data_IF_365086941204
#
_entry.id   IF_365086941204
#
_cell.length_a   1.000
_cell.length_b   1.000
_cell.length_c   1.000
_cell.angle_alpha   90.00
_cell.angle_beta   90.00
_cell.angle_gamma   90.00
#
_symmetry.space_group_name_H-M   'P 1'
#
loop_
_entity.id
_entity.type
_entity.pdbx_description
1 polymer ?
#
# COMPACT_ATOMS: atom_id res chain seq x y z
N UNK A 1 9.73 33.84 37.99
CA UNK A 1 9.28 33.06 38.49
C UNK A 1 7.43 33.05 38.50
N UNK A 2 7.14 33.67 38.19
CA UNK A 2 5.39 33.87 39.14
C UNK A 2 4.68 34.08 37.68
N UNK A 3 4.98 34.50 37.01
CA UNK A 3 4.48 34.15 35.00
C UNK A 3 4.40 32.81 34.47
N UNK A 4 5.47 32.29 34.41
CA UNK A 4 5.51 30.74 34.72
C UNK A 4 4.66 29.53 35.02
N UNK A 5 4.40 29.73 37.08
CA UNK A 5 3.87 29.17 37.73
C UNK A 5 1.67 29.11 37.23
N UNK A 6 1.45 30.87 37.22
CA UNK A 6 0.42 30.96 36.48
C UNK A 6 -0.01 30.11 35.16
N UNK A 7 0.63 30.34 34.10
CA UNK A 7 0.91 29.77 32.85
C UNK A 7 0.46 28.36 33.11
N UNK A 8 0.92 27.49 33.66
CA UNK A 8 0.82 26.06 34.17
C UNK A 8 -0.05 26.04 35.37
N UNK A 9 -0.62 26.66 35.57
CA UNK A 9 -1.94 26.48 36.51
C UNK A 9 -2.76 26.89 35.45
N UNK A 10 -3.33 27.88 34.86
CA UNK A 10 -4.04 28.24 34.26
C UNK A 10 -4.66 27.15 33.03
N UNK A 11 -3.18 26.02 32.63
CA UNK A 11 -3.09 25.37 31.59
C UNK A 11 -4.02 23.76 32.91
N UNK A 12 -3.28 23.47 33.79
CA UNK A 12 -4.04 23.16 34.64
C UNK A 12 -5.69 22.92 34.55
N UNK A 13 -5.88 23.83 35.14
CA UNK A 13 -7.50 24.50 35.19
C UNK A 13 -8.13 24.02 33.83
N UNK A 14 -7.47 24.37 32.69
CA UNK A 14 -8.69 24.59 31.19
C UNK A 14 -8.37 23.20 30.68
N UNK A 15 -7.39 21.68 31.53
CA UNK A 15 -7.37 20.68 31.27
C UNK A 15 -8.02 20.30 31.85
N UNK A 16 -8.45 20.33 33.11
CA UNK A 16 -9.23 19.30 33.97
C UNK A 16 -11.09 19.99 33.89
N UNK A 17 -10.92 21.13 33.30
CA UNK A 17 -12.38 21.94 32.86
C UNK A 17 -12.71 21.25 32.08
N UNK A 18 -12.42 20.42 30.86
CA UNK A 18 -12.96 19.81 29.49
C UNK A 18 -13.31 18.75 30.16
N UNK A 19 -14.83 18.36 29.22
CA UNK A 19 -15.29 17.08 29.71
C UNK A 19 -14.29 15.32 29.30
N UNK A 20 -14.46 14.40 29.92
CA UNK A 20 -13.59 13.35 29.94
C UNK A 20 -12.37 13.47 30.15
N UNK A 21 -12.21 13.82 31.08
CA UNK A 21 -10.93 13.91 31.83
C UNK A 21 -10.41 12.72 31.93
N UNK A 22 -10.56 11.59 32.46
CA UNK A 22 -9.61 10.64 32.94
C UNK A 22 -9.63 9.79 31.65
N UNK A 23 -10.57 9.51 30.54
CA UNK A 23 -10.52 9.11 29.29
C UNK A 23 -9.27 9.78 28.57
N UNK A 24 -9.16 10.50 28.49
CA UNK A 24 -8.52 11.63 27.75
C UNK A 24 -6.86 11.22 28.70
N UNK A 25 -6.65 11.70 29.68
CA UNK A 25 -5.37 11.14 30.54
C UNK A 25 -5.12 9.47 30.42
N UNK A 26 -6.59 8.60 30.31
CA UNK A 26 -5.85 7.05 30.01
C UNK A 26 -5.35 6.76 28.96
N UNK A 27 -5.94 7.48 27.47
CA UNK A 27 -5.63 7.23 26.21
C UNK A 27 -3.92 8.02 26.23
N UNK A 28 -3.81 9.65 27.02
CA UNK A 28 -2.24 9.76 26.68
C UNK A 28 -1.14 9.22 27.81
N UNK A 29 -1.52 8.44 28.76
CA UNK A 29 -0.95 7.24 29.17
C UNK A 29 -0.89 6.27 28.08
N UNK A 30 -1.96 5.70 27.64
CA UNK A 30 -1.95 4.34 26.68
C UNK A 30 -0.56 5.08 25.73
N UNK A 31 -0.90 6.36 24.60
CA UNK A 31 0.32 7.10 23.76
C UNK A 31 1.54 6.78 24.77
N UNK A 32 1.62 7.20 25.97
CA UNK A 32 3.22 7.14 26.26
C UNK A 32 3.73 5.72 26.05
N UNK A 33 3.22 5.43 26.94
CA UNK A 33 3.81 3.98 27.22
C UNK A 33 3.16 3.15 25.70
N UNK A 34 3.17 3.66 24.42
CA UNK A 34 3.77 2.53 23.39
C UNK A 34 4.76 3.80 22.69
N UNK A 35 5.33 4.68 23.21
CA UNK A 35 6.46 5.40 23.07
C UNK A 35 6.10 6.76 22.39
N UNK A 36 5.21 7.50 22.21
CA UNK A 36 5.33 8.21 21.75
C UNK A 36 5.42 10.09 22.75
N UNK A 37 6.17 10.44 21.42
CA UNK A 37 7.14 12.11 22.33
C UNK A 37 6.72 12.61 22.84
N UNK A 38 7.12 13.42 24.15
CA UNK A 38 6.72 14.62 24.41
C UNK A 38 5.89 15.60 23.72
N UNK A 39 6.40 16.05 22.56
CA UNK A 39 5.84 16.94 21.55
C UNK A 39 4.38 16.54 21.08
N UNK A 40 4.20 14.88 20.98
CA UNK A 40 3.30 14.41 20.65
C UNK A 40 1.90 14.19 21.22
N UNK A 41 2.26 13.56 22.44
CA UNK A 41 1.83 14.29 23.77
C UNK A 41 0.69 15.48 23.82
N UNK A 42 2.04 16.51 24.20
CA UNK A 42 1.36 17.75 24.11
C UNK A 42 0.26 18.05 23.07
N UNK A 43 0.40 17.80 21.69
CA UNK A 43 -0.08 18.33 20.74
C UNK A 43 -1.72 17.03 20.94
N UNK A 44 -1.34 15.70 21.22
CA UNK A 44 -2.28 15.14 21.40
C UNK A 44 -3.57 15.70 22.54
N UNK A 45 -2.55 15.66 23.46
CA UNK A 45 -3.68 16.53 25.07
C UNK A 45 -4.33 17.88 24.22
N UNK A 46 -3.63 18.86 23.52
CA UNK A 46 -4.48 20.09 23.02
C UNK A 46 -5.68 19.91 22.11
N UNK A 47 -5.69 18.95 21.29
CA UNK A 47 -6.53 18.56 20.17
C UNK A 47 -7.68 17.63 20.98
N UNK A 48 -7.50 16.92 22.08
CA UNK A 48 -8.50 16.10 22.58
C UNK A 48 -8.89 17.02 23.38
N UNK A 49 -9.09 18.21 24.64
CA UNK A 49 -9.39 19.28 24.91
C UNK A 49 -10.61 19.44 23.91
N UNK A 50 -10.21 19.93 22.97
CA UNK A 50 -11.09 20.85 22.14
C UNK A 50 -12.12 19.74 21.83
N UNK A 51 -11.86 18.48 20.93
CA UNK A 51 -12.64 17.60 20.61
C UNK A 51 -13.50 17.17 22.01
N UNK A 52 -13.67 16.62 23.09
CA UNK A 52 -14.15 16.88 24.43
C UNK A 52 -15.07 17.63 24.47
N UNK A 53 -14.67 19.17 24.18
CA UNK A 53 -15.85 19.99 24.36
C UNK A 53 -17.19 20.26 23.40
N UNK A 54 -16.73 19.32 22.23
CA UNK A 54 -17.92 19.56 20.96
C UNK A 54 -18.46 17.97 21.09
N UNK A 55 -17.70 16.98 21.67
CA UNK A 55 -18.49 15.68 22.21
C UNK A 55 -19.64 15.82 22.52
N UNK A 56 -20.78 15.08 21.52
CA UNK A 56 -22.35 15.04 22.58
C UNK A 56 -21.87 14.23 23.83
N UNK A 57 -23.40 14.66 25.13
CA UNK A 57 -22.85 13.57 26.01
C UNK A 57 -22.95 12.49 25.86
N UNK A 58 -24.07 11.91 25.14
CA UNK A 58 -24.11 10.30 24.71
C UNK A 58 -22.64 9.64 23.68
N UNK A 59 -21.57 10.34 23.63
CA UNK A 59 -20.43 9.73 23.14
C UNK A 59 -20.06 8.89 23.92
N UNK A 60 -20.18 7.78 24.87
CA UNK A 60 -20.19 6.81 25.35
C UNK A 60 -20.80 5.69 24.45
N UNK A 61 -21.92 6.09 24.03
CA UNK A 61 -23.39 5.36 23.10
C UNK A 61 -22.65 4.59 21.70
N UNK A 62 -21.50 5.49 21.09
CA UNK A 62 -20.70 5.88 19.97
C UNK A 62 -20.89 6.98 19.19
N UNK A 63 -19.54 7.14 18.66
CA UNK A 63 -19.67 7.91 17.51
C UNK A 63 -19.43 8.13 16.07
N UNK A 64 -19.87 8.15 15.16
CA UNK A 64 -20.03 7.45 14.01
C UNK A 64 -18.42 8.55 13.35
N UNK A 65 -18.25 8.33 12.04
CA UNK A 65 -17.32 9.25 11.03
C UNK A 65 -18.20 10.70 10.48
N UNK A 66 -19.56 10.24 10.20
CA UNK A 66 -20.48 11.29 9.63
C UNK A 66 -20.78 12.31 11.26
N UNK A 67 -20.69 12.11 12.25
CA UNK A 67 -20.74 12.89 13.25
C UNK A 67 -19.44 13.31 13.92
N UNK A 68 -18.45 12.66 13.82
CA UNK A 68 -17.14 13.59 14.14
C UNK A 68 -16.63 14.34 12.72
N UNK A 69 -16.98 14.09 11.42
CA UNK A 69 -16.52 14.92 10.47
C UNK A 69 -17.66 16.21 10.42
N UNK A 70 -19.04 16.32 11.09
CA UNK A 70 -19.76 17.56 11.11
C UNK A 70 -18.96 18.31 12.79
N UNK A 71 -18.77 17.63 13.40
CA UNK A 71 -17.96 18.85 14.53
C UNK A 71 -16.48 18.98 13.95
N UNK A 72 -16.06 18.65 13.13
CA UNK A 72 -14.16 19.02 12.87
C UNK A 72 -15.04 20.33 11.80
N UNK A 73 -15.75 20.30 11.18
CA UNK A 73 -16.48 21.48 9.76
C UNK A 73 -16.84 22.13 11.02
N UNK A 74 -17.16 22.17 12.06
CA UNK A 74 -17.73 23.55 13.21
C UNK A 74 -16.72 24.30 13.43
N UNK A 75 -15.19 23.72 13.61
CA UNK A 75 -13.98 24.37 14.06
C UNK A 75 -13.31 25.03 12.51
N UNK A 76 -13.38 24.35 11.54
CA UNK A 76 -12.85 24.50 10.45
C UNK A 76 -13.38 25.93 9.57
N UNK A 77 -15.02 26.37 10.24
CA UNK A 77 -15.41 27.92 10.14
C UNK A 77 -14.47 28.82 11.06
N UNK A 78 -14.20 28.78 11.44
CA UNK A 78 -13.52 29.20 12.87
C UNK A 78 -12.10 29.63 12.33
N UNK A 79 -11.68 28.59 12.31
CA UNK A 79 -9.84 28.63 11.83
C UNK A 79 -9.84 28.19 10.33
N UNK A 80 -9.38 28.92 9.48
CA UNK A 80 -9.27 27.97 7.96
C UNK A 80 -8.39 27.33 7.76
N UNK A 81 -9.23 26.42 6.88
CA UNK A 81 -8.34 24.87 6.88
C UNK A 81 -8.62 23.80 6.69
N UNK A 82 -8.84 23.22 5.42
CA UNK A 82 -9.23 22.25 4.84
C UNK A 82 -8.84 21.23 5.73
N UNK A 83 -6.78 21.42 5.91
CA UNK A 83 -5.66 20.24 6.73
C UNK A 83 -6.46 20.14 7.92
N UNK A 84 -7.01 21.13 9.16
CA UNK A 84 -7.59 21.25 10.31
C UNK A 84 -8.31 20.03 10.45
N UNK A 85 -9.34 19.70 9.73
CA UNK A 85 -10.35 18.97 9.70
C UNK A 85 -10.37 17.60 9.51
N UNK A 86 -8.79 17.39 8.94
CA UNK A 86 -8.42 15.98 8.97
C UNK A 86 -7.80 15.82 9.98
N UNK A 87 -6.84 16.85 9.94
CA UNK A 87 -5.52 16.17 11.21
C UNK A 87 -7.11 16.21 12.74
N UNK A 88 -7.64 16.47 13.02
CA UNK A 88 -8.70 16.25 13.98
C UNK A 88 -9.19 14.88 14.25
N UNK A 89 -9.40 14.71 12.59
CA UNK A 89 -9.95 13.05 12.44
C UNK A 89 -8.62 12.35 12.74
N UNK A 90 -7.62 12.38 12.30
CA UNK A 90 -6.52 11.15 12.58
C UNK A 90 -6.35 11.47 14.12
N UNK A 91 -6.69 12.82 15.58
CA UNK A 91 -6.28 12.21 16.45
C UNK A 91 -7.58 11.92 16.88
N UNK A 92 -8.35 12.33 17.00
CA UNK A 92 -10.00 11.54 17.48
C UNK A 92 -10.56 10.24 17.71
N UNK A 93 -10.49 9.72 15.88
CA UNK A 93 -10.82 8.40 15.87
C UNK A 93 -9.97 7.04 16.72
N UNK A 94 -8.34 7.26 16.26
CA UNK A 94 -7.83 6.46 17.32
C UNK A 94 -8.28 6.30 18.82
N UNK A 95 -8.66 7.87 19.52
CA UNK A 95 -9.07 7.97 21.09
C UNK A 95 -10.36 7.60 20.93
N UNK A 96 -11.37 7.81 20.37
CA UNK A 96 -12.83 7.22 20.10
C UNK A 96 -12.38 5.19 20.13
N UNK A 97 -11.76 4.62 19.15
CA UNK A 97 -11.44 3.38 19.22
C UNK A 97 -10.72 2.56 20.40
N UNK A 98 -9.99 3.54 20.79
CA UNK A 98 -9.57 3.47 22.23
C UNK A 98 -10.67 3.39 23.70
N UNK A 99 -11.41 3.90 23.37
CA UNK A 99 -12.36 4.12 24.59
C UNK A 99 -13.95 3.17 24.14
N UNK A 100 -13.45 2.32 22.85
CA UNK A 100 -14.92 1.68 22.43
C UNK A 100 -15.93 2.50 22.05
N UNK A 101 -15.82 3.76 21.79
CA UNK A 101 -16.97 4.67 21.72
C UNK A 101 -16.61 5.02 19.65
N UNK A 102 -15.66 4.21 19.08
CA UNK A 102 -16.35 4.08 17.83
C UNK A 102 -17.14 3.76 17.41
N UNK A 103 -18.08 3.82 16.77
CA UNK A 103 -19.29 3.51 15.93
C UNK A 103 -18.37 3.46 14.68
N UNK A 104 -18.16 1.58 14.23
CA UNK A 104 -17.84 1.77 12.42
C UNK A 104 -19.16 2.15 11.78
N UNK A 105 -19.02 2.13 10.49
CA UNK A 105 -20.00 2.49 9.80
C UNK A 105 -20.45 1.26 9.53
N UNK A 106 -22.05 1.23 9.54
CA UNK A 106 -22.68 0.00 9.27
C UNK A 106 -22.75 0.00 7.62
N UNK A 107 -22.34 -0.38 6.73
CA UNK A 107 -22.46 -0.70 5.53
C UNK A 107 -23.74 -1.41 5.42
N UNK A 108 -25.04 -0.37 5.50
CA UNK A 108 -25.97 -1.63 4.88
C UNK A 108 -26.32 -2.79 3.80
N UNK A 109 -26.52 -3.87 4.90
CA UNK A 109 -25.96 -4.73 3.62
C UNK A 109 -26.86 -4.77 2.02
N UNK A 110 -26.35 -4.62 1.02
CA UNK A 110 -27.15 -4.33 -0.07
C UNK A 110 -27.89 -5.59 -0.26
N UNK A 111 -28.65 -5.70 -1.37
CA UNK A 111 -29.41 -7.12 -1.70
C UNK A 111 -28.69 -8.42 -1.59
N UNK A 112 -27.64 -8.21 -2.44
CA UNK A 112 -26.83 -9.13 -2.64
C UNK A 112 -25.74 -9.27 -1.83
N UNK A 113 -25.92 -8.90 -0.77
CA UNK A 113 -24.57 -8.98 0.32
C UNK A 113 -24.02 -10.51 0.77
N UNK A 114 -25.06 -11.42 0.97
CA UNK A 114 -24.98 -12.68 1.30
C UNK A 114 -24.43 -13.38 0.47
N UNK A 115 -24.81 -13.15 -1.07
CA UNK A 115 -24.27 -13.87 -2.30
C UNK A 115 -22.77 -13.52 -2.16
N UNK A 116 -22.62 -12.00 -2.25
CA UNK A 116 -20.87 -11.61 -2.02
C UNK A 116 -20.44 -12.25 -1.00
N UNK A 117 -20.53 -12.82 0.17
CA UNK A 117 -20.00 -13.08 1.19
C UNK A 117 -19.84 -14.73 0.65
N UNK A 118 -20.72 -15.72 0.46
CA UNK A 118 -20.87 -17.09 -0.11
C UNK A 118 -19.85 -16.88 -1.52
N UNK A 119 -19.60 -16.10 -2.14
CA UNK A 119 -18.50 -15.87 -3.00
C UNK A 119 -16.83 -16.11 -2.88
N UNK A 120 -16.84 -14.86 -1.66
CA UNK A 120 -15.70 -14.98 -1.12
C UNK A 120 -15.70 -16.33 -0.64
N UNK A 121 -16.09 -16.88 0.11
CA UNK A 121 -15.94 -17.98 0.42
C UNK A 121 -15.92 -19.36 -0.29
N UNK A 122 -16.12 -19.60 -1.53
CA UNK A 122 -16.11 -20.14 -2.45
C UNK A 122 -14.41 -19.53 -3.25
N UNK A 123 -13.90 -18.42 -3.01
CA UNK A 123 -12.75 -18.46 -3.73
C UNK A 123 -11.88 -18.95 -2.52
N UNK A 124 -11.78 -18.51 -1.36
CA UNK A 124 -11.15 -19.23 -0.32
C UNK A 124 -11.30 -20.40 -0.54
N UNK A 125 -11.73 -21.52 -0.55
CA UNK A 125 -12.24 -22.41 0.48
C UNK A 125 -11.96 -23.60 -0.94
N UNK A 126 -12.49 -23.33 -2.12
CA UNK A 126 -12.87 -24.17 -3.65
C UNK A 126 -11.63 -23.76 -4.42
N UNK A 127 -11.59 -22.17 -4.59
CA UNK A 127 -10.21 -21.97 -5.26
C UNK A 127 -9.26 -22.10 -5.31
N UNK A 128 -8.59 -21.79 -3.56
CA UNK A 128 -7.81 -21.52 -3.00
C UNK A 128 -6.76 -19.57 -3.42
N UNK A 129 -7.32 -19.39 -3.73
CA UNK A 129 -7.16 -17.85 -4.05
C UNK A 129 -6.38 -16.96 -2.86
N UNK A 130 -5.42 -16.14 -2.95
CA UNK A 130 -4.13 -15.45 -1.91
C UNK A 130 -5.39 -14.06 -1.38
N UNK A 131 -5.57 -13.84 -0.09
CA UNK A 131 -6.11 -12.82 0.41
C UNK A 131 -6.21 -11.90 -0.46
N UNK A 132 -4.83 -11.35 -0.73
CA UNK A 132 -5.09 -10.09 -1.61
C UNK A 132 -6.10 -10.04 -3.29
N UNK A 133 -5.95 -11.37 -3.77
CA UNK A 133 -6.84 -11.63 -4.77
C UNK A 133 -7.97 -11.46 -4.41
N UNK A 134 -9.04 -11.91 -3.48
CA UNK A 134 -10.35 -11.88 -2.98
C UNK A 134 -10.60 -10.72 -2.66
N UNK A 135 -9.19 -9.63 -2.12
CA UNK A 135 -9.64 -8.52 -1.38
C UNK A 135 -10.26 -7.68 -2.63
N UNK A 136 -9.25 -7.81 -3.55
CA UNK A 136 -9.20 -7.05 -5.11
C UNK A 136 -10.50 -7.25 -5.51
N UNK A 137 -10.65 -8.49 -6.09
CA UNK A 137 -11.99 -9.09 -6.78
C UNK A 137 -13.45 -8.52 -5.93
N UNK A 138 -13.19 -8.76 -4.53
CA UNK A 138 -14.30 -8.34 -3.71
C UNK A 138 -14.67 -6.73 -3.91
N UNK A 139 -13.32 -5.95 -4.29
CA UNK A 139 -14.16 -4.72 -4.25
C UNK A 139 -14.47 -4.95 -5.97
N UNK A 140 -13.91 -5.23 -7.17
CA UNK A 140 -14.71 -5.38 -8.44
C UNK A 140 -15.91 -5.44 -8.54
N UNK A 141 -16.06 -6.91 -7.84
CA UNK A 141 -17.41 -7.68 -7.73
C UNK A 141 -18.62 -6.60 -7.11
N UNK A 142 -18.15 -6.43 -5.97
CA UNK A 142 -19.15 -4.83 -5.19
C UNK A 142 -19.66 -4.22 -5.82
N UNK A 143 -18.70 -3.39 -6.83
CA UNK A 143 -19.27 -2.02 -7.23
C UNK A 143 -19.65 -2.46 -8.96
N UNK A 144 -19.42 -3.90 -9.24
CA UNK A 144 -20.75 -4.35 -10.11
C UNK A 144 -22.34 -4.47 -9.75
N UNK A 145 -22.53 -5.31 -8.69
CA UNK A 145 -23.39 -5.15 -8.07
C UNK A 145 -24.46 -4.05 -7.41
N UNK A 146 -23.22 -3.15 -7.05
CA UNK A 146 -24.03 -1.66 -6.86
C UNK A 146 -24.60 -1.09 -8.34
N UNK A 147 -23.76 -1.27 -8.94
CA UNK A 147 -24.38 -0.78 -9.93
C UNK A 147 -25.51 -2.08 -10.61
N UNK A 148 -25.89 -2.75 -10.66
CA UNK A 148 -27.22 -3.71 -11.11
C UNK A 148 -27.97 -3.04 -9.95
N UNK A 149 -27.71 -2.74 -8.62
CA UNK A 149 -28.80 -2.14 -7.87
C UNK A 149 -29.42 -1.21 -8.33
N UNK A 150 -28.44 0.02 -8.71
CA UNK A 150 -28.82 1.45 -8.66
C UNK A 150 -29.27 1.50 -10.08
N UNK A 151 -29.27 1.13 -11.28
CA UNK A 151 -29.88 0.73 -12.22
C UNK A 151 -30.96 -0.72 -12.66
N UNK A 152 -31.33 -0.93 -11.39
CA UNK A 152 -32.83 -1.66 -11.58
C UNK A 152 -32.37 -3.24 -11.99
N UNK A 153 -30.71 -3.90 -12.01
CA UNK A 153 -31.35 -4.94 -13.15
C UNK A 153 -31.12 -5.93 -11.96
N UNK A 154 -31.49 -6.72 -12.13
CA UNK A 154 -31.74 -8.24 -11.31
C UNK A 154 -30.17 -8.98 -12.24
N UNK A 155 -29.89 -9.95 -11.41
CA UNK A 155 -29.06 -10.57 -11.98
C UNK A 155 -29.42 -11.85 -12.76
N UNK A 156 -30.81 -12.19 -12.54
CA UNK A 156 -31.41 -13.28 -13.50
C UNK A 156 -31.70 -13.03 -14.60
N UNK A 157 -31.52 -11.27 -14.68
CA UNK A 157 -32.29 -11.10 -16.16
C UNK A 157 -31.22 -10.62 -17.19
N UNK A 158 -29.89 -10.11 -16.77
CA UNK A 158 -28.59 -9.89 -16.83
C UNK A 158 -28.87 -10.31 -18.17
N UNK A 159 -28.68 -9.53 -18.83
CA UNK A 159 -28.16 -9.48 -20.79
C UNK A 159 -26.66 -9.20 -21.09
N UNK A 160 -26.17 -9.39 -22.28
CA UNK A 160 -24.78 -9.09 -22.39
C UNK A 160 -24.75 -7.31 -22.66
N UNK A 161 -25.93 -6.57 -22.97
CA UNK A 161 -25.63 -5.38 -23.02
C UNK A 161 -25.72 -4.66 -21.74
N UNK A 162 -26.31 -5.21 -20.71
CA UNK A 162 -26.23 -4.72 -19.73
C UNK A 162 -24.71 -4.68 -18.97
N UNK A 163 -23.73 -5.69 -19.85
CA UNK A 163 -22.44 -5.72 -19.04
C UNK A 163 -21.67 -5.21 -20.30
N UNK A 164 -22.18 -4.37 -21.03
CA UNK A 164 -21.33 -3.71 -22.80
C UNK A 164 -21.66 -2.34 -21.60
N UNK A 165 -22.82 -1.82 -21.45
CA UNK A 165 -23.25 -1.28 -20.62
C UNK A 165 -22.12 -0.49 -19.25
N UNK A 166 -22.07 -1.16 -18.42
CA UNK A 166 -21.32 -0.97 -17.23
C UNK A 166 -20.18 -0.54 -17.30
N UNK A 167 -19.21 -1.49 -18.72
CA UNK A 167 -17.82 -1.05 -19.29
C UNK A 167 -17.75 0.35 -19.53
N UNK A 168 -18.79 0.67 -20.53
CA UNK A 168 -18.72 1.54 -21.24
C UNK A 168 -19.01 3.09 -20.12
N UNK A 169 -19.73 2.79 -19.55
CA UNK A 169 -20.19 3.88 -17.76
C UNK A 169 -18.49 4.06 -17.17
N UNK A 170 -17.85 3.40 -17.63
CA UNK A 170 -16.46 3.30 -16.16
C UNK A 170 -15.35 3.07 -17.32
N UNK A 171 -15.48 3.02 -18.74
CA UNK A 171 -14.40 2.96 -19.40
C UNK A 171 -13.21 4.49 -19.54
N UNK A 172 -13.83 5.80 -19.22
CA UNK A 172 -12.87 7.04 -19.27
C UNK A 172 -12.52 6.44 -18.16
N UNK A 173 -12.52 5.72 -16.85
CA UNK A 173 -11.58 5.89 -15.82
C UNK A 173 -10.76 4.74 -15.72
N UNK A 174 -10.52 3.86 -16.82
CA UNK A 174 -9.95 2.38 -16.69
C UNK A 174 -8.89 2.56 -17.98
N UNK A 175 -7.63 1.93 -17.84
CA UNK A 175 -6.80 1.92 -19.00
C UNK A 175 -7.04 0.05 -19.05
N UNK A 176 -6.38 0.00 -20.12
CA UNK A 176 -6.75 -1.47 -20.93
C UNK A 176 -6.77 -2.56 -19.70
N UNK A 177 -5.43 -2.60 -19.74
CA UNK A 177 -4.82 -3.23 -18.05
C UNK A 177 -5.78 -3.81 -17.27
N UNK A 178 -6.11 -2.36 -16.59
CA UNK A 178 -6.89 -2.57 -15.61
C UNK A 178 -8.93 -2.99 -15.97
N UNK A 179 -9.16 -3.00 -17.24
CA UNK A 179 -10.05 -3.61 -18.29
C UNK A 179 -9.93 -4.77 -18.43
N UNK A 180 -8.85 -5.30 -18.72
CA UNK A 180 -8.63 -7.38 -18.58
C UNK A 180 -8.46 -7.56 -17.03
N UNK A 181 -8.39 -6.97 -16.07
CA UNK A 181 -8.36 -7.59 -14.80
C UNK A 181 -9.75 -7.77 -14.35
N UNK A 182 -10.61 -6.26 -14.54
CA UNK A 182 -11.84 -6.34 -13.96
C UNK A 182 -12.79 -7.27 -14.88
N UNK A 183 -12.37 -7.67 -16.39
CA UNK A 183 -13.37 -8.09 -16.96
C UNK A 183 -12.85 -9.82 -16.49
N UNK A 184 -12.01 -9.95 -16.04
CA UNK A 184 -11.38 -11.40 -15.56
C UNK A 184 -12.15 -11.77 -14.20
N UNK A 185 -11.99 -10.50 -13.23
CA UNK A 185 -12.90 -11.17 -12.08
C UNK A 185 -14.61 -10.84 -12.33
N UNK A 186 -14.89 -10.18 -13.30
CA UNK A 186 -16.07 -10.37 -13.60
C UNK A 186 -16.53 -11.66 -14.20
N UNK A 187 -16.12 -12.42 -15.08
CA UNK A 187 -16.03 -13.34 -15.61
C UNK A 187 -16.21 -14.85 -14.48
N UNK A 188 -15.53 -14.42 -13.94
CA UNK A 188 -15.31 -15.77 -12.74
C UNK A 188 -16.50 -15.33 -11.84
N UNK A 189 -16.61 -14.33 -11.24
CA UNK A 189 -18.32 -14.46 -10.42
C UNK A 189 -19.60 -14.70 -11.21
N UNK A 190 -19.39 -14.28 -12.59
CA UNK A 190 -20.49 -14.74 -12.80
C UNK A 190 -20.65 -16.46 -13.97
N UNK A 191 -19.61 -16.98 -13.90
CA UNK A 191 -19.70 -18.25 -13.75
C UNK A 191 -19.92 -19.00 -12.95
N UNK A 192 -19.43 -18.33 -11.65
CA UNK A 192 -20.08 -18.88 -10.01
C UNK A 192 -21.51 -18.53 -10.49
N UNK A 193 -22.09 -17.86 -10.49
CA UNK A 193 -23.34 -17.20 -10.36
C UNK A 193 -24.05 -17.51 -11.31
N UNK A 194 -23.53 -18.19 -12.05
CA UNK A 194 -24.67 -18.88 -13.39
C UNK A 194 -24.44 -20.55 -12.18
N UNK A 195 -23.64 -20.94 -12.18
CA UNK A 195 -23.09 -22.65 -11.59
C UNK A 195 -24.66 -22.59 -10.88
N UNK A 196 -24.74 -21.44 -9.79
CA UNK A 196 -25.89 -21.66 -9.00
C UNK A 196 -27.00 -20.79 -9.56
N UNK A 197 -27.41 -20.82 -10.53
CA UNK A 197 -28.45 -20.47 -11.33
C UNK A 197 -29.30 -18.90 -10.90
N UNK A 198 -28.39 -18.29 -10.82
CA UNK A 198 -28.66 -16.68 -9.82
C UNK A 198 -28.57 -15.60 -11.55
N UNK A 199 -27.51 -16.53 -12.52
CA UNK A 199 -27.94 -15.61 -13.82
C UNK A 199 -27.98 -16.34 -14.94
N UNK A 200 -27.88 -15.95 -16.17
CA UNK A 200 -28.35 -16.77 -17.63
C UNK A 200 -26.74 -17.13 -17.74
N UNK A 201 -27.31 -18.58 -17.78
CA UNK A 201 -26.10 -19.57 -18.11
C UNK A 201 -24.64 -19.44 -19.30
N UNK A 202 -25.12 -18.91 -19.87
CA UNK A 202 -24.29 -18.47 -21.31
C UNK A 202 -24.02 -17.04 -21.12
N UNK A 203 -24.19 -16.14 -20.30
CA UNK A 203 -23.63 -14.80 -19.89
C UNK A 203 -22.17 -14.45 -19.65
N UNK A 204 -21.37 -15.47 -19.20
CA UNK A 204 -20.09 -15.35 -18.34
C UNK A 204 -19.21 -15.25 -19.72
N UNK A 205 -19.76 -15.97 -20.74
CA UNK A 205 -19.27 -16.33 -22.05
C UNK A 205 -19.10 -15.07 -23.15
N UNK A 206 -20.25 -14.02 -22.98
CA UNK A 206 -20.61 -13.40 -23.64
C UNK A 206 -19.53 -11.56 -23.57
N UNK A 207 -18.51 -11.92 -22.47
CA UNK A 207 -17.90 -11.16 -21.46
C UNK A 207 -16.83 -10.78 -22.78
N UNK A 208 -15.99 -9.92 -23.32
CA UNK A 208 -14.85 -10.15 -24.31
C UNK A 208 -13.77 -9.63 -23.33
N UNK A 209 -12.58 -10.14 -23.57
CA UNK A 209 -11.42 -9.51 -22.89
C UNK A 209 -10.96 -8.11 -23.98
N UNK A 210 -10.24 -7.27 -23.74
CA UNK A 210 -9.55 -6.41 -24.49
C UNK A 210 -8.54 -6.98 -24.68
N UNK A 211 -7.96 -7.11 -26.04
CA UNK A 211 -7.03 -7.51 -26.65
C UNK A 211 -5.82 -6.04 -26.16
N UNK A 212 -4.72 -7.16 -25.54
CA UNK A 212 -3.78 -6.75 -25.05
C UNK A 212 -2.39 -7.86 -25.74
N UNK A 213 -1.93 -7.04 -26.28
CA UNK A 213 -0.51 -7.77 -27.09
C UNK A 213 0.49 -7.43 -25.89
N UNK A 214 1.16 -8.66 -25.55
CA UNK A 214 2.00 -8.53 -24.73
C UNK A 214 3.14 -8.00 -24.92
N UNK A 215 3.93 -7.06 -24.12
CA UNK A 215 4.97 -6.35 -24.63
C UNK A 215 4.72 -4.87 -25.84
N UNK A 216 3.45 -4.57 -25.82
CA UNK A 216 2.83 -3.70 -26.53
C UNK A 216 3.77 -2.22 -25.98
N UNK A 217 3.99 -2.13 -24.52
CA UNK A 217 4.95 -0.82 -24.29
C UNK A 217 5.92 -1.46 -23.48
N UNK A 218 7.00 -0.40 -24.09
CA UNK A 218 8.46 -0.31 -23.34
C UNK A 218 8.77 -0.41 -21.97
N UNK A 219 9.32 -1.19 -21.14
CA UNK A 219 9.25 -0.39 -19.89
C UNK A 219 9.92 0.54 -19.67
N UNK A 220 9.26 1.93 -19.24
CA UNK A 220 10.08 2.84 -18.88
C UNK A 220 11.13 2.32 -17.41
N UNK A 221 12.10 2.30 -17.81
CA UNK A 221 13.12 2.08 -16.58
C UNK A 221 13.76 3.39 -16.17
N UNK A 222 14.13 3.38 -14.98
CA UNK A 222 14.62 4.29 -14.15
C UNK A 222 15.88 3.98 -14.59
N UNK A 223 16.89 4.93 -14.82
CA UNK A 223 18.32 5.38 -15.52
C UNK A 223 18.72 4.85 -13.62
N UNK A 224 20.00 3.94 -13.74
CA UNK A 224 20.86 3.73 -12.61
C UNK A 224 21.55 5.24 -12.04
N UNK A 225 21.86 6.16 -12.63
CA UNK A 225 22.07 7.21 -12.75
C UNK A 225 20.95 7.54 -11.04
N UNK A 226 20.02 7.98 -11.85
CA UNK A 226 18.48 8.13 -10.82
C UNK A 226 18.68 7.39 -9.53
N UNK A 227 18.77 6.16 -9.69
CA UNK A 227 18.90 5.56 -8.29
C UNK A 227 19.95 5.38 -7.36
N UNK A 228 21.59 5.90 -7.97
CA UNK A 228 22.32 5.97 -7.08
C UNK A 228 22.53 7.86 -6.88
N UNK A 229 22.02 8.85 -7.70
CA UNK A 229 21.20 9.70 -6.96
C UNK A 229 20.10 9.71 -5.57
N UNK A 230 19.22 8.74 -5.74
CA UNK A 230 18.17 8.37 -4.74
C UNK A 230 18.90 7.89 -3.58
N UNK A 231 19.76 7.08 -3.89
CA UNK A 231 20.56 6.47 -2.65
C UNK A 231 21.50 7.56 -1.75
N UNK A 232 22.09 7.97 -2.69
CA UNK A 232 23.15 9.41 -2.02
C UNK A 232 22.28 10.37 -1.75
N UNK A 233 20.79 10.97 -1.80
CA UNK A 233 20.41 11.74 -1.43
C UNK A 233 19.84 11.24 0.07
N UNK A 234 19.61 9.89 0.49
CA UNK A 234 19.26 9.35 1.50
C UNK A 234 20.10 9.22 2.61
N UNK A 235 21.21 9.37 2.32
CA UNK A 235 23.02 9.37 3.17
C UNK A 235 23.01 10.54 3.94
N UNK A 236 22.21 10.84 4.82
CA UNK A 236 21.85 12.30 5.91
C UNK A 236 21.74 12.13 6.90
N UNK A 237 22.30 10.81 7.35
CA UNK A 237 22.47 10.63 9.10
C UNK A 237 20.41 10.95 9.79
N UNK A 238 20.08 11.15 8.86
CA UNK A 238 18.52 11.57 9.80
C UNK A 238 17.59 10.36 9.85
N UNK A 239 17.30 10.94 10.78
CA UNK A 239 16.60 8.72 11.28
C UNK A 239 15.15 8.45 10.21
N UNK A 240 14.74 9.19 9.87
CA UNK A 240 13.95 8.79 8.28
C UNK A 240 14.69 8.19 7.12
N UNK A 241 15.97 9.06 6.72
CA UNK A 241 16.81 8.88 5.78
C UNK A 241 17.38 7.56 5.75
N UNK A 242 17.93 7.52 7.28
CA UNK A 242 18.56 6.10 7.43
C UNK A 242 17.58 4.64 7.49
N UNK A 243 16.49 5.15 7.39
CA UNK A 243 15.55 3.91 7.64
C UNK A 243 15.31 3.62 5.67
N UNK A 244 14.87 4.22 5.27
CA UNK A 244 14.52 4.71 4.14
C UNK A 244 15.77 4.37 2.87
N UNK A 245 16.95 4.50 3.52
CA UNK A 245 18.43 4.23 2.62
C UNK A 245 18.26 2.55 2.72
N UNK A 246 18.22 1.75 3.60
CA UNK A 246 17.86 0.45 3.79
C UNK A 246 16.82 -0.26 2.90
N UNK A 247 16.01 0.62 3.11
CA UNK A 247 14.42 -0.15 2.42
C UNK A 247 14.86 0.11 0.73
N UNK A 248 15.03 1.26 0.16
CA UNK A 248 15.75 1.74 -0.82
C UNK A 248 16.83 0.78 -1.58
N UNK A 249 17.62 0.66 -0.90
CA UNK A 249 18.55 -0.15 -1.18
C UNK A 249 18.39 -1.76 -1.60
N UNK A 250 17.65 -2.74 -0.60
CA UNK A 250 16.59 -3.93 -0.63
C UNK A 250 16.35 -3.82 -2.36
N UNK A 251 15.12 -2.21 -2.45
CA UNK A 251 14.35 -2.87 -3.46
C UNK A 251 15.10 -2.11 -4.55
N UNK A 252 16.08 -1.33 -4.71
CA UNK A 252 17.25 -1.47 -5.60
C UNK A 252 18.21 -2.10 -6.08
N UNK A 253 19.07 -2.97 -5.48
CA UNK A 253 19.91 -3.73 -5.20
C UNK A 253 19.62 -5.15 -5.22
N UNK A 254 19.17 -5.84 -4.68
CA UNK A 254 18.63 -7.07 -5.10
C UNK A 254 17.02 -7.04 -5.60
N UNK A 255 16.22 -6.21 -5.83
CA UNK A 255 15.21 -6.04 -6.81
C UNK A 255 14.08 -6.60 -6.37
N UNK A 256 14.11 -6.68 -4.57
CA UNK A 256 13.34 -6.96 -3.99
C UNK A 256 11.73 -6.63 -3.79
N UNK A 257 10.59 -7.37 -3.87
CA UNK A 257 9.44 -7.36 -3.96
C UNK A 257 9.12 -6.25 -2.66
N UNK A 258 8.25 -5.30 -3.09
CA UNK A 258 7.76 -4.15 -1.79
C UNK A 258 7.08 -5.55 -0.83
N UNK A 259 6.42 -6.36 -1.23
CA UNK A 259 5.91 -7.17 0.00
C UNK A 259 6.87 -8.34 0.59
N UNK A 260 7.61 -8.85 -0.01
CA UNK A 260 9.44 -9.25 0.51
C UNK A 260 9.93 -8.14 1.27
N UNK A 261 10.46 -6.97 1.28
CA UNK A 261 10.62 -5.89 2.40
C UNK A 261 10.18 -5.90 3.39
N UNK A 262 8.70 -5.97 3.03
CA UNK A 262 7.65 -5.50 4.39
C UNK A 262 7.73 -6.71 5.02
N UNK A 263 8.31 -8.24 4.52
CA UNK A 263 7.63 -9.09 5.42
C UNK A 263 9.41 -9.32 5.70
N UNK A 264 10.35 -8.85 5.76
CA UNK A 264 11.78 -8.99 6.12
C UNK A 264 11.60 -8.89 7.88
N UNK A 265 12.10 -9.77 8.46
CA UNK A 265 12.15 -10.22 9.83
C UNK A 265 13.66 -10.39 10.06
N UNK A 266 14.28 -9.64 11.35
CA UNK A 266 15.15 -10.06 12.38
C UNK A 266 16.28 -10.84 11.89
N UNK A 267 15.40 -12.55 12.00
CA UNK A 267 16.05 -13.71 12.04
C UNK A 267 16.52 -13.84 10.15
N UNK A 268 15.85 -13.23 9.63
CA UNK A 268 16.37 -13.56 7.89
C UNK A 268 17.51 -13.32 7.39
N UNK A 269 18.24 -12.09 8.56
CA UNK A 269 19.41 -11.87 8.18
C UNK A 269 20.49 -12.45 9.49
N UNK A 270 21.30 -13.42 8.38
CA UNK A 270 22.51 -14.35 8.96
C UNK A 270 23.89 -13.01 8.78
N UNK A 271 23.95 -12.81 10.11
CA UNK A 271 25.57 -11.99 10.34
C UNK A 271 26.44 -12.65 10.15
N UNK A 272 26.53 -13.84 10.47
CA UNK A 272 27.71 -14.76 10.76
C UNK A 272 28.10 -15.09 9.11
N UNK A 273 27.01 -15.63 8.39
CA UNK A 273 27.60 -16.37 7.12
C UNK A 273 27.45 -15.06 6.17
N UNK A 274 27.04 -14.18 6.31
CA UNK A 274 26.69 -12.84 5.29
C UNK A 274 25.61 -13.03 4.65
N UNK A 275 24.73 -13.79 5.14
CA UNK A 275 23.39 -14.08 4.27
C UNK A 275 22.00 -13.70 4.43
N UNK A 276 21.58 -13.09 3.45
CA UNK A 276 19.86 -12.61 3.85
C UNK A 276 19.06 -13.45 3.20
N UNK A 277 18.37 -13.74 3.84
CA UNK A 277 17.02 -15.09 3.91
C UNK A 277 15.75 -14.39 3.47
N UNK A 278 15.15 -14.77 2.00
CA UNK A 278 13.87 -13.91 1.64
C UNK A 278 12.94 -14.93 1.20
N UNK A 279 11.42 -14.99 2.11
CA UNK A 279 10.48 -15.44 1.48
C UNK A 279 10.12 -15.07 0.19
N UNK A 280 9.60 -15.87 -1.04
CA UNK A 280 9.11 -15.27 -2.38
C UNK A 280 7.90 -15.68 -1.95
N UNK A 281 7.02 -14.56 -1.39
CA UNK A 281 5.41 -14.95 -1.65
C UNK A 281 4.68 -15.46 -2.58
N UNK A 282 5.22 -15.17 -3.86
CA UNK A 282 4.34 -15.49 -4.81
C UNK A 282 4.80 -17.27 -5.59
N UNK A 283 6.17 -17.38 -4.70
CA UNK A 283 6.72 -18.69 -5.15
C UNK A 283 6.48 -19.32 -3.47
N UNK A 284 6.43 -19.13 -3.19
CA UNK A 284 6.15 -20.00 -1.38
C UNK A 284 7.48 -20.57 -1.18
N UNK A 285 8.17 -20.02 -1.47
CA UNK A 285 9.98 -20.72 -1.64
C UNK A 285 10.84 -19.58 -0.94
N UNK A 286 12.10 -19.91 0.23
CA UNK A 286 12.93 -19.27 0.45
C UNK A 286 14.10 -18.81 -0.61
N UNK A 287 14.20 -18.14 -0.76
CA UNK A 287 15.32 -18.05 -1.67
C UNK A 287 16.65 -17.21 -0.76
N UNK A 288 18.04 -17.51 -0.71
CA UNK A 288 19.10 -16.65 0.02
C UNK A 288 20.12 -15.57 -0.89
N UNK A 289 20.33 -14.78 -0.41
CA UNK A 289 21.24 -13.80 -1.32
C UNK A 289 22.82 -13.44 -0.20
N UNK A 290 23.61 -13.30 -1.04
CA UNK A 290 24.67 -12.94 0.00
C UNK A 290 24.57 -11.47 0.26
N UNK A 291 24.64 -10.90 1.66
CA UNK A 291 24.90 -10.07 2.12
C UNK A 291 25.74 -9.23 2.11
N UNK A 292 25.78 -7.86 0.99
CA UNK A 292 26.53 -7.53 0.35
C UNK A 292 27.23 -6.50 1.73
N UNK A 293 28.06 -6.05 1.83
CA UNK A 293 28.71 -4.60 2.76
C UNK A 293 27.90 -3.70 3.10
N UNK A 294 27.65 -2.92 1.93
CA UNK A 294 26.78 -1.73 1.68
C UNK A 294 25.31 -1.85 2.04
N UNK A 295 24.42 -3.24 1.97
CA UNK A 295 23.61 -3.14 2.67
C UNK A 295 23.73 -3.38 3.95
N UNK A 296 24.60 -4.58 4.33
CA UNK A 296 25.13 -5.15 5.64
C UNK A 296 24.89 -4.03 6.73
N UNK A 297 26.03 -2.62 6.16
CA UNK A 297 25.93 -1.51 7.04
C UNK A 297 24.74 -0.35 6.96
N UNK A 298 24.20 -0.56 5.54
CA UNK A 298 22.00 0.04 6.15
C UNK A 298 21.37 -0.39 6.76
N UNK A 299 21.61 -1.67 7.14
CA UNK A 299 20.64 -2.52 7.99
C UNK A 299 21.10 -2.24 9.33
N UNK A 300 22.35 -2.65 9.34
CA UNK A 300 22.53 -2.19 10.87
C UNK A 300 22.87 -0.81 11.51
N UNK A 301 23.01 -0.24 10.75
CA UNK A 301 22.95 1.32 11.37
C UNK A 301 20.94 1.86 11.20
N UNK A 302 20.12 1.15 10.28
CA UNK A 302 18.65 1.48 10.75
C UNK A 302 18.98 0.09 12.28
N UNK A 303 18.99 -0.47 12.33
CA UNK A 303 18.98 -1.78 13.29
C UNK A 303 19.16 -0.92 14.97
N UNK A 304 20.29 -0.89 14.87
CA UNK A 304 20.89 -0.38 15.79
C UNK A 304 20.78 1.22 16.59
N UNK A 305 20.32 2.01 14.97
CA UNK A 305 20.68 3.64 15.55
C UNK A 305 19.13 4.06 15.92
N UNK A 306 17.80 3.62 14.98
CA UNK A 306 16.65 4.23 14.07
C UNK A 306 15.72 3.11 14.76
N UNK A 307 15.90 1.96 14.71
CA UNK A 307 15.06 1.01 14.69
C UNK A 307 14.42 1.31 16.51
N UNK A 308 12.91 1.19 15.94
CA UNK A 308 12.01 1.79 17.79
C UNK A 308 12.47 0.50 18.21
N UNK A 309 12.56 0.26 19.57
CA UNK A 309 12.55 -1.10 20.48
C UNK A 309 11.01 -0.83 20.87
N UNK A 310 11.23 -2.68 20.39
CA UNK A 310 9.57 -3.31 20.02
C UNK A 310 9.81 -4.85 20.43
N UNK A 311 8.33 -5.58 20.39
CA UNK A 311 8.66 -6.99 20.51
C UNK A 311 8.05 -7.32 18.84
N UNK A 312 7.90 -6.90 18.30
CA UNK A 312 7.67 -6.90 16.50
C UNK A 312 9.17 -7.61 16.09
N UNK A 313 9.17 -8.54 15.68
CA UNK A 313 10.11 -9.06 14.74
C UNK A 313 10.68 -8.58 12.92
N UNK A 314 9.17 -7.96 12.62
CA UNK A 314 9.58 -7.34 11.07
C UNK A 314 10.60 -6.30 11.66
N UNK A 315 11.37 -5.76 10.56
CA UNK A 315 12.38 -5.40 10.08
C UNK A 315 12.09 -3.74 10.32
N UNK A 316 11.71 -3.19 9.52
CA UNK A 316 11.04 -1.94 9.18
C UNK A 316 9.53 -1.95 9.99
N UNK A 317 10.03 -0.49 11.00
CA UNK A 317 8.47 -0.17 11.58
C UNK A 317 8.30 1.51 11.11
N UNK A 318 7.31 1.89 11.82
CA UNK A 318 7.24 3.19 11.12
C UNK A 318 7.69 3.78 12.84
N UNK A 319 8.39 5.10 12.20
CA UNK A 319 9.07 5.93 13.16
C UNK A 319 8.24 6.18 14.66
N UNK A 320 7.37 6.53 14.08
CA UNK A 320 5.96 7.23 15.34
C UNK A 320 5.22 6.20 15.85
N UNK A 321 5.18 6.52 17.02
CA UNK A 321 3.85 5.66 17.94
C UNK A 321 2.86 5.60 17.49
N UNK A 322 1.84 4.27 17.23
CA UNK A 322 2.88 2.93 17.88
C UNK A 322 3.34 2.27 16.93
N UNK A 323 4.89 2.06 17.23
CA UNK A 323 5.65 1.59 15.90
C UNK A 323 5.59 0.26 15.60
N UNK A 324 4.70 0.16 15.17
CA UNK A 324 3.94 -1.08 13.95
C UNK A 324 4.83 -1.57 12.53
N UNK A 325 4.66 -2.79 11.98
CA UNK A 325 5.10 -2.65 10.88
C UNK A 325 4.67 -1.73 10.13
N UNK A 326 5.71 -1.27 8.71
CA UNK A 326 5.04 -0.09 7.76
C UNK A 326 4.06 -0.89 6.89
N UNK A 327 3.19 -0.20 6.51
CA UNK A 327 1.90 -0.63 5.67
C UNK A 327 2.47 -0.29 3.81
N UNK A 328 1.89 -1.63 2.82
CA UNK A 328 2.32 -1.53 2.06
C UNK A 328 2.51 0.56 1.09
N UNK A 329 1.16 0.81 1.91
CA UNK A 329 1.30 2.30 1.04
C UNK A 329 2.14 3.06 1.58
N UNK A 330 3.19 3.14 2.55
CA UNK A 330 4.11 3.76 3.46
C UNK A 330 5.39 3.37 2.49
N UNK A 331 5.93 1.92 1.88
CA UNK A 331 6.56 1.40 1.09
C UNK A 331 6.15 2.63 -0.74
N UNK A 332 5.68 2.47 -0.76
CA UNK A 332 4.61 3.31 -1.66
C UNK A 332 5.17 4.80 -1.90
N UNK A 333 4.71 5.38 -0.69
CA UNK A 333 5.13 6.83 0.19
C UNK A 333 6.31 7.23 0.09
N UNK A 334 7.62 6.34 0.34
CA UNK A 334 9.33 6.29 0.46
C UNK A 334 9.68 6.48 -0.56
N UNK A 335 9.61 5.60 -1.70
CA UNK A 335 9.96 5.88 -3.60
C UNK A 335 9.05 6.93 -3.73
N UNK A 336 8.03 7.09 -3.95
CA UNK A 336 7.35 8.37 -4.48
C UNK A 336 7.93 9.64 -3.91
N UNK A 337 8.11 10.21 -2.73
CA UNK A 337 8.44 11.02 -1.89
C UNK A 337 9.71 11.67 -2.60
N UNK A 338 10.43 10.63 -2.43
CA UNK A 338 11.82 11.13 -2.71
C UNK A 338 11.78 10.71 -4.38
N UNK A 339 11.69 10.35 -5.28
CA UNK A 339 11.01 10.90 -6.83
C UNK A 339 10.99 11.68 -7.03
N UNK A 340 10.16 12.48 -6.14
CA UNK A 340 9.27 14.17 -6.36
C UNK A 340 10.06 14.93 -6.13
N UNK A 341 10.90 14.80 -5.14
CA UNK A 341 12.70 15.62 -4.85
C UNK A 341 13.46 15.42 -5.66
N UNK A 342 13.18 14.63 -6.69
CA UNK A 342 14.95 14.44 -7.55
C UNK A 342 14.17 14.83 -8.66
N UNK A 343 13.29 15.13 -8.91
CA UNK A 343 12.22 15.52 -10.06
C UNK A 343 12.28 14.28 -11.38
N UNK A 344 12.12 13.27 -10.42
CA UNK A 344 12.44 11.82 -11.76
C UNK A 344 11.06 11.70 -12.00
N UNK A 345 10.94 11.72 -13.73
CA UNK A 345 9.64 11.52 -14.33
C UNK A 345 10.00 10.15 -14.64
N UNK A 346 9.37 9.42 -14.10
CA UNK A 346 8.77 8.02 -14.08
C UNK A 346 7.26 7.91 -14.52
N UNK A 347 7.20 7.02 -15.63
CA UNK A 347 5.53 6.14 -15.08
C UNK A 347 5.09 6.04 -14.18
N UNK A 348 5.87 5.05 -13.47
CA UNK A 348 5.57 4.27 -12.42
C UNK A 348 6.20 4.87 -11.25
N UNK A 349 5.99 5.52 -10.38
CA UNK A 349 6.73 6.26 -9.13
C UNK A 349 6.43 5.30 -7.86
N UNK A 350 7.05 3.92 -7.70
CA UNK A 350 6.78 3.00 -6.66
C UNK A 350 7.70 2.04 -6.80
N UNK A 351 7.73 1.30 -5.89
CA UNK A 351 9.10 0.30 -5.54
C UNK A 351 9.32 -0.47 -6.75
N UNK A 352 8.28 -0.61 -7.68
CA UNK A 352 8.25 -1.69 -9.10
C UNK A 352 9.15 -0.76 -9.86
N UNK A 353 9.52 0.57 -9.83
CA UNK A 353 10.50 0.92 -11.09
C UNK A 353 12.00 0.81 -10.68
N UNK A 354 12.27 0.71 -8.80
CA UNK A 354 13.29 0.28 -8.83
C UNK A 354 14.03 -1.45 -9.19
N UNK A 355 12.89 -2.34 -9.12
CA UNK A 355 13.18 -3.59 -9.64
C UNK A 355 13.13 -3.67 -11.04
N UNK A 356 12.90 -2.76 -12.00
CA UNK A 356 12.69 -2.69 -13.23
C UNK A 356 14.16 -2.32 -13.73
N UNK A 357 14.89 -1.14 -12.56
CA UNK A 357 16.06 -0.91 -12.53
C UNK A 357 17.14 -1.26 -12.38
N UNK A 358 17.19 -2.07 -11.42
CA UNK A 358 17.65 -3.87 -11.17
C UNK A 358 17.86 -4.18 -12.16
N UNK A 359 16.64 -5.24 -12.77
CA UNK A 359 16.66 -5.92 -13.64
C UNK A 359 17.46 -5.19 -14.86
N UNK A 360 17.44 -3.97 -15.95
CA UNK A 360 18.33 -3.40 -16.91
C UNK A 360 19.65 -3.11 -16.27
N UNK A 361 19.89 -2.62 -15.23
CA UNK A 361 21.29 -2.53 -14.59
C UNK A 361 21.82 -4.31 -14.54
N UNK A 362 21.18 -5.18 -14.22
CA UNK A 362 21.93 -6.39 -14.66
C UNK A 362 21.86 -7.11 -16.11
N UNK A 363 21.10 -7.03 -16.84
CA UNK A 363 21.08 -6.97 -18.44
C UNK A 363 22.20 -6.24 -18.97
N UNK A 364 22.27 -4.69 -18.67
CA UNK A 364 23.30 -4.09 -18.96
C UNK A 364 24.73 -4.48 -18.84
N UNK A 365 25.14 -5.32 -17.46
CA UNK A 365 26.39 -6.02 -17.10
C UNK A 365 26.66 -7.43 -17.48
N UNK A 366 25.59 -7.70 -18.67
CA UNK A 366 26.01 -9.51 -19.49
C UNK A 366 25.16 -10.46 -18.66
N UNK A 367 24.57 -10.31 -17.77
CA UNK A 367 23.82 -11.25 -17.28
C UNK A 367 22.68 -11.67 -18.67
N UNK A 368 22.37 -12.95 -18.37
CA UNK A 368 21.22 -13.77 -19.17
C UNK A 368 19.93 -13.41 -18.60
N UNK A 369 19.04 -13.29 -19.29
CA UNK A 369 17.62 -13.29 -18.98
C UNK A 369 17.06 -14.32 -17.76
N UNK A 370 17.91 -15.78 -18.12
CA UNK A 370 17.14 -16.91 -16.76
C UNK A 370 17.83 -15.91 -15.03
N UNK A 371 19.33 -16.07 -15.65
CA UNK A 371 20.05 -15.39 -14.21
C UNK A 371 19.16 -14.64 -13.66
N UNK A 372 18.82 -13.21 -14.52
CA UNK A 372 17.92 -12.06 -13.93
C UNK A 372 16.79 -12.24 -13.60
N UNK A 373 15.89 -13.22 -13.91
CA UNK A 373 14.86 -14.06 -13.60
C UNK A 373 15.09 -14.85 -12.19
N UNK A 374 16.00 -15.67 -12.30
CA UNK A 374 16.21 -15.95 -10.93
C UNK A 374 16.88 -15.67 -9.82
N UNK A 375 17.53 -14.58 -9.79
CA UNK A 375 18.09 -13.01 -8.95
C UNK A 375 16.58 -12.63 -8.72
N UNK A 376 16.18 -12.27 -9.62
CA UNK A 376 14.41 -11.19 -9.25
C UNK A 376 13.59 -12.31 -8.79
N UNK A 377 13.78 -13.69 -8.45
CA UNK A 377 12.75 -14.37 -7.97
C UNK A 377 11.49 -14.49 -9.24
N UNK A 378 11.78 -14.33 -10.33
CA UNK A 378 10.53 -14.56 -11.39
C UNK A 378 9.84 -16.15 -11.41
N UNK A 379 8.25 -16.20 -11.64
CA UNK A 379 8.14 -17.48 -11.82
C UNK A 379 7.90 -18.17 -13.13
N UNK A 380 8.04 -17.29 -14.35
CA UNK A 380 8.01 -17.39 -15.55
C UNK A 380 9.04 -16.45 -15.93
N UNK A 381 9.90 -17.50 -17.25
CA UNK A 381 10.90 -16.52 -18.04
C UNK A 381 9.99 -15.88 -18.67
N UNK A 382 8.55 -15.48 -18.80
CA UNK A 382 8.21 -14.60 -19.98
C UNK A 382 8.38 -13.07 -18.95
N UNK A 383 8.25 -13.17 -17.72
CA UNK A 383 8.14 -11.91 -16.84
C UNK A 383 8.97 -11.45 -17.08
N UNK A 384 10.81 -11.86 -17.35
CA UNK A 384 11.89 -11.35 -17.60
C UNK A 384 12.21 -10.56 -18.92
N UNK A 385 11.37 -11.24 -19.60
CA UNK A 385 11.13 -11.01 -21.31
C UNK A 385 10.89 -9.58 -21.69
N UNK A 386 10.26 -9.10 -20.91
CA UNK A 386 10.34 -7.66 -20.57
C UNK A 386 11.42 -5.98 -21.04
N UNK A 387 12.21 -7.06 -20.49
CA UNK A 387 13.76 -6.33 -20.36
C UNK A 387 14.62 -6.83 -21.40
N UNK A 388 14.40 -7.71 -22.39
CA UNK A 388 15.06 -7.74 -23.72
C UNK A 388 15.08 -6.74 -24.48
N UNK A 389 14.08 -5.91 -24.82
CA UNK A 389 13.85 -4.87 -25.18
C UNK A 389 14.46 -3.74 -24.85
N UNK A 390 15.19 -3.78 -23.90
CA UNK A 390 15.71 -2.31 -23.07
C UNK A 390 16.88 -2.70 -23.43
N UNK A 391 17.56 -3.82 -23.79
CA UNK A 391 18.76 -4.20 -24.72
C UNK A 391 18.95 -3.22 -25.97
N UNK A 392 19.32 -1.91 -26.37
CA UNK A 392 19.05 -1.81 -27.53
C UNK A 392 20.42 -1.98 -28.60
N UNK A 393 21.53 -2.48 -27.85
CA UNK A 393 22.88 -2.22 -27.82
C UNK A 393 23.41 -3.68 -28.44
N UNK A 394 22.47 -4.75 -27.65
CA UNK A 394 22.68 -6.54 -28.06
C UNK A 394 21.60 -6.58 -29.47
N UNK A 395 20.44 -5.49 -29.40
CA UNK A 395 19.44 -5.64 -30.32
C UNK A 395 20.14 -4.78 -31.96
N UNK A 396 21.07 -3.90 -31.58
CA UNK A 396 21.60 -3.78 -32.83
C UNK A 396 22.83 -4.55 -32.97
N UNK A 397 23.45 -4.90 -31.92
CA UNK A 397 24.69 -6.19 -32.40
C UNK A 397 23.79 -7.56 -33.12
N UNK A 398 22.53 -8.00 -33.37
CA UNK A 398 21.67 -8.86 -33.19
C UNK A 398 20.98 -8.06 -34.87
N UNK A 399 21.06 -6.79 -34.70
CA UNK A 399 20.50 -6.27 -36.35
C UNK A 399 22.18 -6.11 -37.22
N UNK A 400 23.07 -6.13 -36.62
CA UNK A 400 24.09 -5.66 -37.80
C UNK A 400 24.59 -7.44 -38.53
N UNK A 401 23.69 -7.85 -39.11
CA UNK A 401 23.97 -8.69 -40.71
C UNK A 401 24.81 -8.02 -41.26
N UNK A 402 26.17 -9.00 -41.74
CA UNK A 402 27.00 -9.07 -42.79
C UNK A 402 26.06 -9.55 -43.70
N UNK A 403 25.57 -8.58 -44.47
CA UNK A 403 24.42 -8.72 -45.79
C UNK A 403 25.89 -9.61 -47.23
N UNK A 404 26.74 -9.73 -46.68
CA UNK A 404 27.61 -10.25 -47.66
C UNK A 404 27.25 -9.39 -48.63
N UNK A 405 27.60 -10.55 -49.90
CA UNK A 405 27.75 -10.05 -51.45
C UNK A 405 25.77 -9.96 -52.27
N UNK A 406 25.52 -9.50 -51.04
CA UNK A 406 23.91 -9.02 -51.48
C UNK A 406 23.61 -7.32 -52.00
N UNK A 407 24.92 -6.82 -51.76
CA UNK A 407 25.12 -5.84 -52.51
C UNK A 407 25.15 -5.83 -54.42
#
# INVERSE_FOLDING_TARGET
MCAALTIAQNRKIRDRGAPFWEERIRYLRYCANTGASPGALTVKRNELIWIARYLPENAPQGISIEQLREMCKRRSLVHKGRTMTERMIVIARPWLIFLGWWRKPELKPHIYHQLLNEYIKWMRDEKGFTQSTIDGWKGVVNKFLLWCIKNCRSLHQLKPEDIDEYFINNTGRWNRKSIKSITGALRIFLRYSAIHGLCPSRLPETIMFPRIYDLESLPSALAWEDVRRLLSMTNTGKTNDIRNRAILMLLSIYGLRRGEVAMLRLEDIDWKEGKLHIFRLKRKQPQTYPLLPVIAEALSDYIETVRPQSSERIIFLGLNAPHRPLTAGAYYNIVSKNFNKLEINVKHRGPHALRHACAVKLLSQGFTLKEIGDHLGHRCTETTMIYAKVDLEKLREVGSFDLGELS
#
